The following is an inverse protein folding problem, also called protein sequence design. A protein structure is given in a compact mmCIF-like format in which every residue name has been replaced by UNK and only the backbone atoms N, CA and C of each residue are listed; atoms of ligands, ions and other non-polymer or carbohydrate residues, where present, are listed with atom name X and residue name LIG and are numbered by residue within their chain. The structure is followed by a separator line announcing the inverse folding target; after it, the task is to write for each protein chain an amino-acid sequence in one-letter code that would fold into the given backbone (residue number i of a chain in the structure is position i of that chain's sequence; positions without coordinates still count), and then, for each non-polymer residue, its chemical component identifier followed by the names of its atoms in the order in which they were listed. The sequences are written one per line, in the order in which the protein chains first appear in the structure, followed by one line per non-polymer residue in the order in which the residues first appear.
data_IF_259918556789
#
_entry.id   IF_259918556789
#
_cell.length_a   1.000
_cell.length_b   1.000
_cell.length_c   1.000
_cell.angle_alpha   90.00
_cell.angle_beta   90.00
_cell.angle_gamma   90.00
#
_symmetry.space_group_name_H-M   'P 1'
#
loop_
_entity.id
_entity.type
_entity.pdbx_description
1 polymer ?
#
# COMPACT_ATOMS: atom_id res chain seq x y z
N UNK A 1 24.96 -7.70 -13.99
CA UNK A 1 24.32 -7.74 -12.29
C UNK A 1 25.23 -6.21 -12.00
N UNK A 2 26.39 -5.77 -11.98
CA UNK A 2 27.66 -4.45 -12.00
C UNK A 2 26.27 -3.30 -11.66
N UNK A 3 25.69 -3.33 -12.74
CA UNK A 3 25.00 -1.80 -12.93
C UNK A 3 23.35 -2.14 -12.84
N UNK A 4 23.16 -3.64 -12.55
CA UNK A 4 21.85 -3.52 -12.10
C UNK A 4 21.03 -3.23 -10.98
N UNK A 5 19.93 -2.47 -10.99
CA UNK A 5 19.12 -2.50 -10.11
C UNK A 5 17.76 -3.19 -9.54
N UNK A 6 18.24 -4.08 -8.39
CA UNK A 6 17.22 -5.50 -7.90
C UNK A 6 16.18 -4.76 -7.36
N UNK A 7 14.92 -4.80 -7.77
CA UNK A 7 13.98 -4.11 -6.48
C UNK A 7 13.09 -5.43 -5.70
N UNK A 8 12.64 -4.91 -4.43
CA UNK A 8 11.93 -5.50 -3.61
C UNK A 8 10.76 -4.82 -3.67
N UNK A 9 9.79 -5.61 -3.41
CA UNK A 9 8.44 -5.85 -2.72
C UNK A 9 8.53 -5.85 -1.63
N UNK A 10 7.85 -5.36 -0.50
CA UNK A 10 7.04 -5.88 0.79
C UNK A 10 5.65 -5.13 0.81
N UNK A 11 5.17 -5.36 1.53
CA UNK A 11 3.39 -4.56 2.26
C UNK A 11 3.93 -5.34 3.85
N UNK A 12 3.77 -4.28 4.37
CA UNK A 12 3.09 -4.34 6.14
C UNK A 12 1.93 -4.23 6.19
N UNK A 13 1.01 -5.55 6.75
CA UNK A 13 -0.17 -5.51 6.61
C UNK A 13 -0.75 -5.37 8.34
N UNK A 14 0.24 -4.60 9.00
CA UNK A 14 -0.25 -4.50 10.61
C UNK A 14 -0.02 -2.48 10.35
N UNK A 15 0.32 -1.53 9.45
CA UNK A 15 0.25 -0.25 9.21
C UNK A 15 -1.66 -0.23 8.97
N UNK A 16 -2.18 -0.40 9.64
CA UNK A 16 -3.53 -0.22 9.47
C UNK A 16 -3.88 1.49 9.52
N UNK A 17 -4.68 1.82 9.10
CA UNK A 17 -5.34 3.50 9.19
C UNK A 17 -6.90 3.40 9.27
N UNK A 18 -7.24 3.96 10.61
CA UNK A 18 -8.61 4.23 10.90
C UNK A 18 -9.19 5.22 10.14
N UNK A 19 -10.59 5.20 9.67
CA UNK A 19 -11.49 6.13 9.35
C UNK A 19 -11.05 7.12 10.45
N UNK A 20 -11.19 8.40 9.69
CA UNK A 20 -11.28 9.53 11.08
C UNK A 20 -12.57 9.83 11.39
N UNK A 21 -12.30 10.44 12.84
CA UNK A 21 -13.90 10.93 13.11
C UNK A 21 -14.43 11.92 12.64
N UNK A 22 -13.58 12.82 12.08
CA UNK A 22 -13.76 14.49 11.82
C UNK A 22 -12.91 14.37 10.56
N UNK A 23 -13.46 13.99 9.24
CA UNK A 23 -12.30 14.27 8.06
C UNK A 23 -11.79 15.35 7.75
N UNK A 24 -12.98 16.48 8.19
CA UNK A 24 -13.09 17.88 7.90
C UNK A 24 -11.65 18.59 8.30
N UNK A 25 -11.48 18.14 9.64
CA UNK A 25 -10.51 18.54 10.55
C UNK A 25 -8.63 18.22 10.51
N UNK A 26 -9.25 16.95 9.43
CA UNK A 26 -7.72 16.20 9.38
C UNK A 26 -6.63 17.48 8.34
N UNK A 27 -5.80 17.51 8.61
CA UNK A 27 -4.49 18.54 7.66
C UNK A 27 -3.30 17.18 7.62
N UNK A 28 -3.52 17.10 6.21
CA UNK A 28 -2.00 15.96 5.86
C UNK A 28 -0.64 16.84 5.99
N UNK A 29 0.20 16.46 6.65
CA UNK A 29 1.70 16.59 6.85
C UNK A 29 2.30 16.76 4.95
N UNK A 30 1.86 16.12 4.46
CA UNK A 30 2.26 15.55 2.70
C UNK A 30 1.21 15.58 1.88
N UNK A 31 1.20 15.69 1.07
CA UNK A 31 -0.01 15.36 -0.13
C UNK A 31 0.54 13.84 -0.89
N UNK A 32 1.39 13.11 0.07
CA UNK A 32 2.20 11.98 -1.19
C UNK A 32 3.52 12.26 -1.63
N UNK A 33 3.99 13.46 -1.56
CA UNK A 33 5.05 14.04 -2.18
C UNK A 33 6.07 13.64 -1.32
N UNK A 34 7.12 12.72 -1.92
CA UNK A 34 8.58 11.96 -1.25
C UNK A 34 8.28 10.11 -1.50
N UNK A 35 8.15 9.68 -0.63
CA UNK A 35 8.35 8.34 -0.89
C UNK A 35 6.69 7.47 -1.42
N UNK A 36 5.52 8.28 -0.76
CA UNK A 36 4.71 7.88 -0.96
C UNK A 36 3.68 8.14 -2.83
N UNK A 37 2.84 7.91 -3.21
CA UNK A 37 2.65 7.72 -4.51
C UNK A 37 1.12 9.38 -4.07
N UNK A 38 1.09 9.82 -4.72
CA UNK A 38 -0.09 10.79 -4.67
C UNK A 38 -1.22 10.57 -4.27
N UNK A 39 -2.16 10.95 -3.24
CA UNK A 39 -3.16 10.22 -3.18
C UNK A 39 -4.20 10.39 -4.47
N UNK A 40 -4.29 11.67 -5.10
CA UNK A 40 -5.42 11.52 -5.99
C UNK A 40 -5.05 10.81 -7.16
N UNK A 41 -3.85 10.75 -7.65
CA UNK A 41 -3.21 10.06 -8.56
C UNK A 41 -3.77 8.68 -8.65
N UNK A 42 -3.48 8.10 -7.28
CA UNK A 42 -3.17 6.80 -6.95
C UNK A 42 -4.81 5.99 -6.57
N UNK A 43 -5.50 7.03 -6.33
CA UNK A 43 -7.22 6.61 -6.17
C UNK A 43 -7.59 6.47 -6.79
N UNK A 44 -7.13 7.82 -8.19
CA UNK A 44 -7.88 7.54 -9.41
C UNK A 44 -7.36 6.28 -10.09
N UNK A 45 -5.98 5.73 -9.94
CA UNK A 45 -5.44 4.47 -10.59
C UNK A 45 -6.75 3.43 -10.16
N UNK A 46 -6.68 3.04 -8.87
CA UNK A 46 -7.67 2.20 -7.84
C UNK A 46 -9.24 2.26 -8.45
N UNK A 47 -9.63 3.29 -8.73
CA UNK A 47 -10.93 3.14 -9.58
C UNK A 47 -10.75 2.39 -10.78
N UNK A 48 -10.14 3.10 -11.93
CA UNK A 48 -9.56 2.36 -13.05
C UNK A 48 -9.17 0.96 -13.13
N UNK A 49 -8.27 0.70 -12.04
CA UNK A 49 -7.94 -0.59 -12.25
C UNK A 49 -9.35 -2.18 -11.73
N UNK A 50 -8.84 -2.88 -12.91
CA UNK A 50 -9.78 -4.18 -12.65
C UNK A 50 -9.42 -5.08 -11.45
N UNK A 51 -9.49 -4.86 -10.26
CA UNK A 51 -8.63 -6.47 -9.55
C UNK A 51 -10.02 -7.32 -9.12
N UNK A 52 -9.50 -8.26 -10.20
CA UNK A 52 -10.64 -9.42 -9.84
C UNK A 52 -9.59 -10.58 -8.43
N UNK A 53 -10.65 -10.16 -7.40
CA UNK A 53 -10.40 -10.94 -5.86
C UNK A 53 -9.72 -12.27 -6.25
N UNK A 54 -8.57 -12.41 -6.42
CA UNK A 54 -8.47 -14.15 -6.39
C UNK A 54 -8.26 -14.85 -4.82
N UNK A 55 -9.47 -15.46 -4.98
CA UNK A 55 -9.71 -16.48 -3.46
C UNK A 55 -8.57 -17.41 -3.65
N UNK A 56 -7.32 -17.30 -2.87
CA UNK A 56 -5.72 -18.33 -2.84
C UNK A 56 -6.38 -19.51 -1.90
N UNK A 57 -6.82 -20.50 -2.31
CA UNK A 57 -7.20 -22.08 -1.68
C UNK A 57 -6.32 -22.52 -0.91
N UNK A 58 -5.36 -21.75 -1.07
CA UNK A 58 -3.82 -22.54 -0.14
C UNK A 58 -4.00 -21.94 1.51
N UNK A 59 -3.10 -22.84 2.55
CA UNK A 59 -3.24 -22.63 3.75
C UNK A 59 -2.06 -21.58 4.16
N UNK A 60 -1.50 -21.80 3.61
CA UNK A 60 -0.15 -20.34 3.69
C UNK A 60 -0.44 -19.49 3.27
N UNK A 61 -1.69 -18.64 2.63
CA UNK A 61 -2.20 -17.69 1.68
C UNK A 61 -3.26 -17.34 3.19
N UNK A 62 -3.29 -18.11 3.69
CA UNK A 62 -4.70 -17.32 4.64
C UNK A 62 -4.20 -15.77 5.01
N UNK A 63 -2.90 -15.14 5.61
CA UNK A 63 -2.75 -13.95 5.86
C UNK A 63 -3.19 -13.12 4.75
N UNK A 64 -3.28 -13.17 3.30
CA UNK A 64 -3.52 -12.28 2.42
C UNK A 64 -5.17 -12.34 2.50
N UNK A 65 -5.87 -13.77 2.46
CA UNK A 65 -7.11 -13.70 2.54
C UNK A 65 -7.84 -12.87 3.75
N UNK A 66 -7.04 -13.25 5.00
CA UNK A 66 -7.22 -12.27 6.15
C UNK A 66 -7.36 -10.82 5.81
N UNK A 67 -6.03 -10.37 5.53
CA UNK A 67 -6.00 -8.93 5.44
C UNK A 67 -7.01 -8.35 4.45
N UNK A 68 -7.48 -9.35 3.45
CA UNK A 68 -9.00 -8.97 2.18
C UNK A 68 -9.75 -9.15 2.99
N UNK A 69 -9.97 -9.84 4.01
CA UNK A 69 -11.54 -10.16 4.78
C UNK A 69 -11.95 -8.18 4.80
N UNK A 70 -13.61 -7.90 4.65
CA UNK A 70 -13.82 -6.14 4.64
C UNK A 70 -13.81 -5.91 5.91
N UNK A 71 -12.81 -5.38 6.22
CA UNK A 71 -12.85 -4.40 7.41
C UNK A 71 -13.21 -3.09 7.21
N UNK A 72 -14.86 -2.80 7.67
CA UNK A 72 -15.54 -1.44 7.60
C UNK A 72 -15.11 -0.70 7.96
N UNK A 73 -13.86 -0.54 9.12
CA UNK A 73 -13.27 0.67 10.20
C UNK A 73 -12.10 1.07 9.96
N UNK A 74 -11.86 0.71 9.01
CA UNK A 74 -9.96 0.88 8.30
C UNK A 74 -10.15 1.40 7.03
N UNK A 75 -9.40 2.57 6.98
CA UNK A 75 -9.47 3.33 5.75
C UNK A 75 -8.04 2.93 4.82
N UNK A 76 -7.61 2.31 5.41
CA UNK A 76 -6.43 1.52 4.55
C UNK A 76 -6.01 0.19 5.90
N UNK A 77 -5.50 -0.64 5.42
CA UNK A 77 -5.09 -2.34 5.66
C UNK A 77 -3.77 -2.57 6.08
N UNK A 78 -2.92 -1.74 5.84
CA UNK A 78 -1.78 -1.73 5.38
C UNK A 78 -0.97 -0.74 4.60
N UNK A 79 0.12 -1.30 4.32
CA UNK A 79 1.25 -0.34 3.42
C UNK A 79 2.15 -0.90 2.86
N UNK A 80 1.81 -0.43 0.86
CA UNK A 80 3.19 -1.58 0.44
C UNK A 80 3.94 -0.55 -0.27
N UNK A 81 5.69 -1.35 -0.76
CA UNK A 81 6.10 -0.28 -1.70
C UNK A 81 6.98 -0.96 -2.01
N UNK A 82 8.45 -0.43 -3.07
CA UNK A 82 9.62 -0.78 -3.17
C UNK A 82 11.14 -0.21 -2.72
N UNK A 83 11.70 -0.91 -2.11
CA UNK A 83 13.17 -0.98 -1.93
C UNK A 83 13.90 -1.13 -2.96
N UNK A 84 15.16 -0.93 -2.63
CA UNK A 84 16.57 -1.23 -3.60
C UNK A 84 16.97 -2.48 -2.72
N UNK A 85 17.06 -3.30 -3.42
CA UNK A 85 17.87 -4.98 -2.23
C UNK A 85 19.21 -4.47 -2.30
N UNK A 86 19.99 -4.11 -2.82
CA UNK A 86 21.28 -3.33 -2.76
C UNK A 86 21.20 -2.44 -1.35
N UNK A 87 20.65 -1.49 -1.50
CA UNK A 87 21.26 -0.54 -0.53
C UNK A 87 19.88 -0.35 0.58
N UNK A 88 19.28 -0.86 0.41
CA UNK A 88 17.52 -1.19 1.66
C UNK A 88 16.85 0.21 1.56
N UNK A 89 17.25 1.60 0.39
CA UNK A 89 16.60 2.57 0.71
C UNK A 89 15.13 2.37 -0.39
N UNK A 90 14.06 2.75 0.67
CA UNK A 90 13.03 2.83 -0.05
C UNK A 90 12.99 3.85 -1.91
N UNK A 91 12.07 3.33 -2.67
CA UNK A 91 12.04 3.98 -3.87
C UNK A 91 10.93 5.47 -3.73
N UNK A 92 11.51 6.42 -3.97
CA UNK A 92 10.75 7.61 -4.48
C UNK A 92 9.26 7.27 -4.85
N UNK A 93 8.17 7.36 -4.85
CA UNK A 93 6.84 7.51 -5.03
C UNK A 93 6.81 5.86 -5.59
N UNK A 94 6.76 4.88 -4.63
CA UNK A 94 6.62 3.93 -5.01
C UNK A 94 5.74 3.10 -3.46
N UNK A 95 5.66 3.65 -2.46
CA UNK A 95 4.83 3.14 -1.61
C UNK A 95 3.24 3.41 -1.71
N UNK A 96 2.21 2.78 -1.34
CA UNK A 96 1.01 3.04 -1.52
C UNK A 96 0.37 2.55 -0.24
N UNK A 97 -0.72 2.82 0.08
CA UNK A 97 -2.11 2.13 0.76
C UNK A 97 -2.79 1.17 0.34
N UNK A 98 -3.14 0.20 1.07
CA UNK A 98 -4.27 -0.60 0.56
C UNK A 98 -5.21 -1.40 1.35
#
# INVERSE_FOLDING_TARGET
WKYSRTIIMDGSFKAEHMHDKKPHDQVFLMDGKGYMVGWEKYHGYLKAAKDAPKRLDCNNHWAVNQANAHRHKLEATGIGGCACARHGCFIPHSLVDF
#
